data_IF_294877101181
#
_entry.id   IF_294877101181
#
_cell.length_a   1.000
_cell.length_b   1.000
_cell.length_c   1.000
_cell.angle_alpha   90.00
_cell.angle_beta   90.00
_cell.angle_gamma   90.00
#
_symmetry.space_group_name_H-M   'P 1'
#
loop_
_entity.id
_entity.type
_entity.pdbx_description
1 polymer ?
#
# COMPACT_ATOMS: atom_id res chain seq x y z
N UNK A 1 15.36 -3.87 -19.76
CA UNK A 1 15.46 -3.55 -20.73
C UNK A 1 15.93 -5.40 -21.75
N UNK A 2 14.32 -5.82 -21.95
CA UNK A 2 13.44 -6.00 -22.62
C UNK A 2 12.24 -7.06 -22.19
N UNK A 3 11.12 -7.00 -21.50
CA UNK A 3 9.81 -8.55 -21.60
C UNK A 3 9.68 -8.08 -22.47
N UNK A 4 10.33 -9.49 -23.39
CA UNK A 4 9.29 -9.61 -24.77
C UNK A 4 7.93 -10.69 -24.46
N UNK A 5 7.21 -9.64 -24.49
CA UNK A 5 5.72 -9.86 -24.34
C UNK A 5 5.48 -11.51 -25.33
N UNK A 6 5.79 -12.85 -25.00
CA UNK A 6 5.49 -13.66 -26.05
C UNK A 6 3.64 -13.61 -26.61
N UNK A 7 3.22 -13.30 -27.81
CA UNK A 7 1.55 -13.44 -28.23
C UNK A 7 1.53 -15.00 -28.36
N UNK A 8 0.88 -15.53 -27.88
CA UNK A 8 0.55 -16.63 -28.34
C UNK A 8 -0.89 -17.21 -28.85
N UNK A 9 -0.96 -17.36 -29.84
CA UNK A 9 -2.36 -17.95 -30.75
C UNK A 9 -2.94 -16.80 -31.53
N UNK A 10 -2.51 -16.14 -32.41
CA UNK A 10 -2.98 -15.47 -33.26
C UNK A 10 -3.53 -16.10 -34.47
N UNK A 11 -5.26 -16.66 -34.66
CA UNK A 11 -5.89 -16.69 -35.67
C UNK A 11 -6.57 -15.77 -36.51
N UNK A 12 -6.13 -15.75 -37.49
CA UNK A 12 -6.55 -14.77 -38.49
C UNK A 12 -8.05 -14.95 -39.16
N UNK A 13 -8.98 -14.45 -38.11
CA UNK A 13 -10.10 -14.31 -38.35
C UNK A 13 -11.06 -13.29 -38.79
N UNK A 14 -11.45 -12.86 -40.20
CA UNK A 14 -12.12 -11.74 -40.75
C UNK A 14 -13.39 -11.49 -39.92
N UNK A 15 -13.77 -11.98 -38.93
CA UNK A 15 -14.53 -11.03 -37.68
C UNK A 15 -13.70 -9.74 -37.68
N UNK A 16 -14.80 -8.49 -38.03
CA UNK A 16 -14.54 -7.76 -37.92
C UNK A 16 -14.84 -6.78 -36.62
N UNK A 17 -15.48 -8.09 -35.39
CA UNK A 17 -15.85 -7.83 -34.26
C UNK A 17 -14.69 -8.53 -33.54
N UNK A 18 -13.75 -8.42 -33.70
CA UNK A 18 -12.74 -8.94 -32.71
C UNK A 18 -12.32 -8.26 -31.60
N UNK A 19 -12.96 -7.70 -30.71
CA UNK A 19 -12.64 -6.95 -29.56
C UNK A 19 -11.53 -7.46 -28.87
N UNK A 20 -10.18 -6.80 -28.84
CA UNK A 20 -9.07 -7.48 -28.25
C UNK A 20 -9.71 -7.58 -26.57
N UNK A 21 -9.85 -8.36 -26.00
CA UNK A 21 -9.52 -7.75 -24.09
C UNK A 21 -8.61 -8.16 -23.68
N UNK A 22 -7.89 -6.78 -23.90
CA UNK A 22 -6.77 -6.71 -23.13
C UNK A 22 -6.79 -7.33 -21.65
N UNK A 23 -6.57 -8.37 -21.25
CA UNK A 23 -6.14 -8.44 -19.87
C UNK A 23 -5.92 -6.80 -19.34
N UNK A 24 -6.73 -6.09 -18.58
CA UNK A 24 -6.31 -4.49 -17.97
C UNK A 24 -5.90 -5.40 -16.93
N UNK A 25 -4.35 -5.13 -16.95
CA UNK A 25 -3.61 -5.30 -15.82
C UNK A 25 -4.39 -4.84 -14.58
N UNK A 26 -4.94 -5.22 -13.76
CA UNK A 26 -5.86 -4.81 -12.19
C UNK A 26 -4.52 -3.88 -11.52
N UNK A 27 -5.24 -2.34 -12.22
CA UNK A 27 -4.93 -1.30 -12.18
C UNK A 27 -5.42 -1.64 -10.40
N UNK A 28 -4.43 -1.71 -9.39
CA UNK A 28 -4.54 -1.53 -7.95
C UNK A 28 -4.79 0.14 -7.33
N UNK A 29 -5.83 0.46 -8.21
CA UNK A 29 -6.54 1.59 -7.59
C UNK A 29 -6.31 2.15 -6.19
N UNK A 30 -5.99 3.02 -5.54
CA UNK A 30 -5.57 3.44 -4.19
C UNK A 30 -7.11 3.51 -4.12
N UNK A 31 -7.87 2.69 -3.08
CA UNK A 31 -8.77 2.97 -2.48
C UNK A 31 -9.57 4.60 -1.81
N UNK A 32 -10.41 5.44 -1.63
CA UNK A 32 -10.47 6.77 -1.38
C UNK A 32 -9.95 6.14 0.33
N UNK A 33 -9.62 6.97 0.85
CA UNK A 33 -8.76 6.95 2.77
C UNK A 33 -10.24 6.84 3.44
N UNK A 34 -11.09 7.60 3.24
CA UNK A 34 -12.59 7.07 3.90
C UNK A 34 -13.22 5.49 3.79
N UNK A 35 -12.85 4.69 2.78
CA UNK A 35 -13.02 3.10 2.79
C UNK A 35 -12.43 1.97 2.84
N UNK A 36 -10.75 3.27 3.54
CA UNK A 36 -10.03 1.93 4.04
C UNK A 36 -9.89 1.93 5.72
N UNK A 37 -9.64 0.56 5.68
CA UNK A 37 -9.49 0.39 6.97
C UNK A 37 -8.06 -0.33 7.46
N UNK A 38 -7.22 0.97 8.49
CA UNK A 38 -6.10 0.55 8.75
C UNK A 38 -5.87 0.30 9.85
N UNK A 39 -5.36 -1.31 9.98
CA UNK A 39 -4.33 -1.83 11.57
C UNK A 39 -3.72 -1.21 11.77
N UNK A 40 -3.55 -0.30 13.11
CA UNK A 40 -2.23 -0.41 14.24
C UNK A 40 -1.90 -1.09 14.69
N UNK A 41 -0.52 -1.65 15.28
CA UNK A 41 0.05 -3.09 15.74
C UNK A 41 1.23 -2.05 16.59
N UNK A 42 1.50 -2.96 17.40
CA UNK A 42 2.83 -2.98 18.01
C UNK A 42 3.67 -4.23 18.30
N UNK A 43 4.80 -4.11 17.65
CA UNK A 43 5.77 -5.21 17.30
C UNK A 43 6.59 -5.32 18.59
N UNK A 44 7.15 -5.78 19.29
CA UNK A 44 8.48 -5.64 20.64
C UNK A 44 9.38 -6.82 20.73
N UNK A 45 8.31 -8.11 19.92
CA UNK A 45 9.14 -9.64 19.50
C UNK A 45 10.19 -9.94 18.85
N UNK A 46 10.07 -9.60 17.45
CA UNK A 46 11.76 -9.66 17.09
C UNK A 46 12.45 -8.30 17.06
N UNK A 47 12.80 -7.60 17.78
CA UNK A 47 13.53 -6.26 17.83
C UNK A 47 14.23 -6.11 18.67
N UNK A 48 14.87 -7.10 19.38
CA UNK A 48 15.65 -7.06 20.71
C UNK A 48 15.26 -5.66 21.82
N UNK A 49 13.96 -5.84 22.16
CA UNK A 49 13.26 -4.83 22.96
C UNK A 49 12.85 -3.47 22.20
N UNK A 50 13.44 -3.59 21.01
CA UNK A 50 12.46 -1.93 20.54
C UNK A 50 11.45 -2.49 20.16
N UNK A 51 10.59 -1.02 20.22
CA UNK A 51 9.52 -1.13 20.27
C UNK A 51 9.13 -0.87 18.86
N UNK A 52 8.22 -1.32 17.77
CA UNK A 52 8.27 -0.91 16.58
C UNK A 52 6.25 -0.67 16.61
N UNK A 53 6.15 0.66 15.86
CA UNK A 53 4.50 0.52 15.33
C UNK A 53 4.15 -0.11 13.94
N UNK A 54 3.87 -0.67 13.85
CA UNK A 54 2.98 -1.25 12.32
C UNK A 54 1.93 -0.80 12.04
N UNK A 55 2.18 0.13 10.86
CA UNK A 55 0.10 -0.11 10.04
C UNK A 55 0.49 -1.13 9.08
N UNK A 56 -0.97 -2.09 9.01
CA UNK A 56 -0.81 -2.64 7.81
C UNK A 56 -2.47 -2.84 7.62
N UNK A 57 -2.93 -3.51 6.13
CA UNK A 57 -4.38 -3.22 5.80
C UNK A 57 -4.03 -2.24 4.80
N UNK A 58 -3.37 -1.70 4.40
CA UNK A 58 -3.31 -0.77 3.08
C UNK A 58 -3.85 -0.92 1.79
N UNK A 59 -4.32 -0.75 1.00
CA UNK A 59 -5.20 -0.99 -0.14
C UNK A 59 -5.02 -0.40 -1.15
N UNK A 60 -4.02 -0.19 -1.80
CA UNK A 60 -3.87 0.62 -3.23
C UNK A 60 -2.53 0.08 -3.34
N UNK A 61 -1.84 1.29 -4.30
CA UNK A 61 -0.19 1.17 -4.98
C UNK A 61 0.72 1.39 -4.10
N UNK A 62 2.25 0.85 -4.51
CA UNK A 62 3.05 1.16 -3.55
C UNK A 62 4.11 2.46 -3.51
N UNK A 63 3.02 3.19 -4.15
CA UNK A 63 3.45 4.87 -4.38
C UNK A 63 2.74 5.74 -3.31
N UNK A 64 1.47 5.18 -3.28
CA UNK A 64 0.25 5.67 -2.29
C UNK A 64 0.77 5.28 -0.85
N UNK A 65 1.68 4.26 -0.48
CA UNK A 65 2.21 3.64 0.64
C UNK A 65 3.40 4.28 1.06
N UNK A 66 3.81 4.59 0.16
CA UNK A 66 5.54 5.08 0.31
C UNK A 66 5.04 6.73 0.43
N UNK A 67 4.28 6.97 -0.02
CA UNK A 67 4.07 8.33 0.27
C UNK A 67 3.43 8.84 1.68
N UNK A 68 2.29 7.94 1.71
CA UNK A 68 1.88 7.63 3.73
C UNK A 68 3.17 7.41 4.53
N UNK A 69 3.56 6.58 4.22
CA UNK A 69 4.91 6.46 5.02
C UNK A 69 6.02 7.42 5.60
N UNK A 70 6.28 8.45 4.19
CA UNK A 70 6.91 9.68 4.40
C UNK A 70 6.11 10.79 5.49
N UNK A 71 5.04 10.47 5.29
CA UNK A 71 3.86 11.73 6.03
C UNK A 71 3.93 11.23 7.53
N UNK A 72 3.91 10.22 7.67
CA UNK A 72 3.98 9.76 8.88
C UNK A 72 5.74 9.97 9.45
N UNK A 73 6.37 9.53 9.25
CA UNK A 73 7.67 9.73 9.44
C UNK A 73 8.07 11.23 9.86
N UNK A 74 7.33 11.82 8.67
CA UNK A 74 7.89 13.65 9.09
C UNK A 74 7.59 13.97 9.89
N UNK A 75 6.02 13.30 10.41
CA UNK A 75 4.91 13.50 11.73
C UNK A 75 5.72 13.36 12.97
N UNK A 76 6.54 12.37 13.21
CA UNK A 76 6.72 11.52 13.92
C UNK A 76 7.92 11.62 14.78
N UNK A 77 8.77 12.33 13.28
CA UNK A 77 10.22 12.88 13.36
C UNK A 77 11.28 11.15 13.31
N UNK A 78 10.71 10.37 13.15
CA UNK A 78 11.81 9.20 13.48
C UNK A 78 11.40 8.39 12.24
N UNK A 79 12.35 7.25 11.62
CA UNK A 79 12.93 6.37 11.22
C UNK A 79 11.81 4.96 10.60
N UNK A 80 11.95 4.53 9.57
CA UNK A 80 10.32 3.88 9.61
C UNK A 80 11.03 3.01 7.71
N UNK A 81 10.18 2.34 7.54
CA UNK A 81 10.26 1.53 6.30
C UNK A 81 9.12 1.42 5.83
N UNK A 82 8.48 1.23 4.25
CA UNK A 82 6.85 0.60 3.99
C UNK A 82 7.47 -0.12 2.89
N UNK A 83 7.16 -1.39 3.26
CA UNK A 83 7.12 -2.42 2.56
C UNK A 83 5.88 -3.61 2.88
N UNK A 84 5.83 -4.06 1.46
CA UNK A 84 4.88 -5.44 1.79
C UNK A 84 3.65 -4.79 1.93
N UNK A 85 2.56 -3.41 1.60
CA UNK A 85 1.55 -3.33 1.84
C UNK A 85 1.81 -2.76 3.47
N UNK A 86 2.54 -2.64 3.94
CA UNK A 86 2.51 -2.43 5.57
C UNK A 86 4.06 -1.73 5.64
N UNK A 87 3.75 -0.53 6.65
CA UNK A 87 4.45 0.73 7.17
C UNK A 87 4.97 0.20 8.68
N UNK A 88 6.07 0.64 8.72
CA UNK A 88 7.10 0.30 9.72
C UNK A 88 7.43 1.39 10.04
N UNK A 89 7.43 1.67 11.40
CA UNK A 89 7.59 3.03 12.53
C UNK A 89 8.31 2.42 13.66
N UNK A 90 9.73 3.23 13.75
CA UNK A 90 9.90 3.43 14.88
C UNK A 90 9.50 4.07 16.27
N UNK A 91 9.43 2.89 17.37
CA UNK A 91 8.53 3.85 18.60
C UNK A 91 7.39 3.68 18.72
N UNK A 92 6.73 4.16 20.23
CA UNK A 92 5.40 3.98 20.29
C UNK A 92 4.39 5.27 19.70
N UNK A 93 4.15 4.97 18.71
CA UNK A 93 3.39 6.43 18.04
C UNK A 93 2.05 6.23 17.79
N UNK A 94 1.55 4.87 18.58
CA UNK A 94 0.00 4.44 17.96
C UNK A 94 -0.97 6.17 18.48
N UNK A 95 -1.23 6.56 19.18
CA UNK A 95 -2.35 7.59 19.58
C UNK A 95 -1.80 8.83 18.77
N UNK A 96 -0.67 9.33 18.39
CA UNK A 96 -0.14 10.00 17.30
C UNK A 96 -0.72 9.62 15.83
N UNK A 97 -0.64 8.60 15.13
CA UNK A 97 -0.65 8.33 14.10
C UNK A 97 -1.97 7.85 14.03
N UNK A 98 -2.61 7.31 15.38
CA UNK A 98 -4.09 7.34 15.11
C UNK A 98 -5.22 8.84 14.58
N UNK A 99 -4.85 9.47 15.69
CA UNK A 99 -5.07 10.72 15.05
C UNK A 99 -4.51 11.91 14.02
N UNK A 100 -3.66 11.59 13.38
CA UNK A 100 -3.09 11.67 12.14
C UNK A 100 -3.90 11.11 11.20
N UNK A 101 -4.24 9.62 10.93
CA UNK A 101 -4.97 9.00 10.01
C UNK A 101 -6.60 9.24 10.21
N UNK A 102 -6.81 9.81 11.61
CA UNK A 102 -8.46 10.13 11.62
C UNK A 102 -8.25 11.41 10.30
N UNK A 103 -7.55 12.26 10.97
CA UNK A 103 -7.48 13.69 10.41
C UNK A 103 -7.74 13.79 8.94
N UNK A 104 -6.72 12.31 8.38
CA UNK A 104 -6.91 12.28 6.84
C UNK A 104 -8.10 11.11 6.51
N UNK A 105 -8.94 11.67 7.64
CA UNK A 105 -10.32 10.80 7.07
C UNK A 105 -9.83 8.97 7.06
N UNK A 106 -8.91 8.39 7.27
CA UNK A 106 -8.56 7.11 7.52
C UNK A 106 -9.55 6.43 8.10
N UNK A 107 -9.96 5.37 8.55
CA UNK A 107 -10.84 4.32 9.35
C UNK A 107 -9.77 3.52 9.99
N UNK A 108 -9.06 3.51 11.56
CA UNK A 108 -8.66 3.40 12.36
C UNK A 108 -9.00 2.28 13.14
N UNK A 109 -8.63 0.75 13.38
CA UNK A 109 -9.03 -0.05 14.08
C UNK A 109 -7.78 -0.67 15.11
#
# INVERSE_FOLDING_TARGET
MSKKNKRINIVYSTNKDFDYKYESEDIIKTLPPEKQKLKISIDKKKRRGKIVTLITNFIGEEEDLKELAKFLKSKCGVGGSAKNNEIIIQGNFIEKIKKILIAQKYKVF
#
